data_IF_247603274947
#
_entry.id   IF_247603274947
#
_cell.length_a   1.000
_cell.length_b   1.000
_cell.length_c   1.000
_cell.angle_alpha   90.00
_cell.angle_beta   90.00
_cell.angle_gamma   90.00
#
_symmetry.space_group_name_H-M   'P 1'
#
loop_
_entity.id
_entity.type
_entity.pdbx_description
1 polymer ?
#
# COMPACT_ATOMS: atom_id res chain seq x y z
N UNK A 1 36.00 -54.16 -8.65
CA UNK A 1 34.94 -53.28 -7.94
C UNK A 1 35.30 -52.19 -7.93
N UNK A 2 34.37 -51.38 -9.15
CA UNK A 2 35.08 -49.94 -9.60
C UNK A 2 33.59 -49.05 -9.17
N UNK A 3 34.22 -48.28 -7.55
CA UNK A 3 33.13 -47.40 -7.15
C UNK A 3 32.75 -46.29 -8.12
N UNK A 4 31.75 -46.25 -8.55
CA UNK A 4 31.26 -44.79 -9.55
C UNK A 4 30.79 -43.67 -8.87
N UNK A 5 31.58 -42.48 -8.22
CA UNK A 5 30.84 -41.38 -7.21
C UNK A 5 29.87 -40.93 -8.46
N UNK A 6 28.83 -40.88 -7.82
CA UNK A 6 28.38 -40.11 -8.95
C UNK A 6 27.92 -38.63 -8.17
N UNK A 7 28.31 -37.43 -8.77
CA UNK A 7 28.45 -36.24 -8.05
C UNK A 7 26.70 -35.08 -8.27
N UNK A 8 26.04 -35.49 -7.32
CA UNK A 8 24.38 -34.71 -7.35
C UNK A 8 24.92 -33.31 -7.35
N UNK A 9 25.17 -32.39 -8.75
CA UNK A 9 25.35 -30.85 -8.88
C UNK A 9 23.87 -30.50 -8.33
N UNK A 10 23.70 -29.92 -7.07
CA UNK A 10 22.54 -29.48 -6.96
C UNK A 10 22.18 -27.94 -7.47
N UNK A 11 21.68 -27.83 -8.58
CA UNK A 11 21.44 -26.26 -8.59
C UNK A 11 20.53 -25.55 -8.06
N UNK A 12 21.25 -24.28 -7.21
CA UNK A 12 20.52 -23.14 -6.35
C UNK A 12 19.88 -22.72 -7.29
N UNK A 13 18.77 -22.56 -7.54
CA UNK A 13 18.13 -21.40 -8.34
C UNK A 13 17.66 -20.18 -7.11
N UNK A 14 19.00 -19.39 -7.56
CA UNK A 14 18.59 -18.11 -6.74
C UNK A 14 17.26 -17.22 -7.84
N UNK A 15 16.21 -17.26 -7.13
CA UNK A 15 15.27 -16.18 -7.78
C UNK A 15 15.46 -14.61 -7.46
N UNK A 16 16.27 -13.92 -8.41
CA UNK A 16 16.13 -12.55 -8.10
C UNK A 16 14.83 -12.60 -8.21
N UNK A 17 14.33 -11.60 -6.99
CA UNK A 17 12.83 -10.97 -7.02
C UNK A 17 12.84 -9.83 -7.54
N UNK A 18 12.17 -9.30 -8.67
CA UNK A 18 12.29 -8.38 -9.14
C UNK A 18 11.27 -7.27 -8.65
N UNK A 19 11.77 -6.04 -8.24
CA UNK A 19 10.79 -5.04 -7.07
C UNK A 19 10.34 -4.37 -8.57
N UNK A 20 9.23 -4.41 -8.28
CA UNK A 20 7.79 -3.57 -9.04
C UNK A 20 7.45 -2.41 -8.46
N UNK A 21 6.97 -0.86 -9.43
CA UNK A 21 6.64 -0.05 -8.85
C UNK A 21 4.85 0.27 -9.39
N UNK A 22 4.14 0.43 -8.92
CA UNK A 22 3.21 0.99 -9.02
C UNK A 22 2.81 1.66 -8.77
N UNK A 23 1.82 2.16 -9.70
CA UNK A 23 1.57 3.88 -9.89
C UNK A 23 0.31 3.90 -9.57
N UNK A 24 -0.13 5.19 -8.26
CA UNK A 24 -1.58 5.63 -7.87
C UNK A 24 -1.89 6.87 -8.23
N UNK A 25 -2.20 7.22 -8.75
CA UNK A 25 -3.00 8.61 -9.22
C UNK A 25 -3.80 9.50 -8.07
N UNK A 26 -4.34 11.02 -7.80
CA UNK A 26 -4.64 11.24 -6.61
C UNK A 26 -5.73 11.83 -7.63
N UNK A 27 -6.47 11.86 -7.40
CA UNK A 27 -7.84 12.32 -8.34
C UNK A 27 -9.04 12.93 -7.98
N UNK A 28 -9.02 13.82 -8.07
CA UNK A 28 -10.83 15.04 -7.84
C UNK A 28 -11.91 14.01 -8.35
N UNK A 29 -11.96 12.96 -9.69
CA UNK A 29 -12.82 12.32 -10.06
C UNK A 29 -12.48 11.36 -10.40
N UNK A 30 -12.45 9.91 -10.14
CA UNK A 30 -12.65 8.24 -10.93
C UNK A 30 -13.12 8.05 -12.07
N UNK A 31 -13.42 6.74 -12.93
CA UNK A 31 -14.35 6.84 -13.82
C UNK A 31 -15.90 5.91 -13.44
N UNK A 32 -15.46 5.79 -12.16
CA UNK A 32 -16.76 5.17 -11.60
C UNK A 32 -17.38 6.09 -10.61
N UNK A 33 -17.40 7.27 -11.02
CA UNK A 33 -17.87 8.45 -10.53
C UNK A 33 -17.75 8.95 -9.01
N UNK A 34 -16.86 8.08 -8.52
CA UNK A 34 -16.15 7.92 -7.26
C UNK A 34 -15.01 9.57 -6.95
N UNK A 35 -15.49 10.80 -5.94
CA UNK A 35 -14.67 11.90 -5.93
C UNK A 35 -13.76 12.33 -4.60
N UNK A 36 -12.75 12.67 -5.12
CA UNK A 36 -11.77 13.45 -3.87
C UNK A 36 -11.15 11.23 -3.70
N UNK A 37 -10.43 10.79 -4.82
CA UNK A 37 -9.76 9.60 -4.64
C UNK A 37 -8.35 9.27 -5.15
N UNK A 38 -8.03 8.02 -5.15
CA UNK A 38 -6.68 7.48 -5.12
C UNK A 38 -7.27 6.30 -6.54
N UNK A 39 -6.63 6.11 -7.63
CA UNK A 39 -7.14 5.39 -8.82
C UNK A 39 -7.24 4.02 -8.02
N UNK A 40 -6.74 3.54 -7.09
CA UNK A 40 -6.83 2.60 -6.77
C UNK A 40 -6.92 2.24 -4.75
N UNK A 41 -8.18 1.88 -4.56
CA UNK A 41 -8.20 1.70 -3.07
C UNK A 41 -7.87 0.59 -2.38
N UNK A 42 -7.29 -0.28 -2.71
CA UNK A 42 -6.59 -1.16 -2.07
C UNK A 42 -5.35 -1.72 -3.18
N UNK A 43 -4.39 -1.20 -3.03
CA UNK A 43 -3.04 -1.35 -3.64
C UNK A 43 -2.68 -3.26 -2.87
N UNK A 44 -2.59 -4.09 -3.92
CA UNK A 44 -1.51 -5.01 -3.05
C UNK A 44 -0.37 -5.51 -4.12
N UNK A 45 0.41 -5.63 -2.74
CA UNK A 45 2.01 -5.36 -3.56
C UNK A 45 2.66 -6.71 -2.89
N UNK A 46 4.23 -6.73 -3.33
CA UNK A 46 4.95 -7.92 -2.54
C UNK A 46 6.11 -6.80 -1.94
N UNK A 47 6.50 -7.78 -0.97
CA UNK A 47 7.59 -7.26 -0.26
C UNK A 47 8.71 -6.77 -1.18
N UNK A 48 9.44 -5.48 -0.84
CA UNK A 48 10.57 -4.75 -1.63
C UNK A 48 9.97 -3.94 -3.08
N UNK A 49 8.21 -4.17 -2.90
CA UNK A 49 8.25 -3.47 -4.15
C UNK A 49 7.74 -1.62 -4.12
N UNK A 50 7.28 -0.83 -4.52
CA UNK A 50 7.25 0.53 -4.73
C UNK A 50 5.87 0.98 -5.19
N UNK A 51 5.69 1.76 -4.42
CA UNK A 51 4.26 2.70 -5.30
C UNK A 51 4.70 4.11 -5.07
N UNK A 52 4.28 4.68 -6.25
CA UNK A 52 4.47 5.57 -6.40
C UNK A 52 3.21 6.50 -6.81
N UNK A 53 2.61 7.60 -5.96
CA UNK A 53 1.81 8.42 -6.16
C UNK A 53 1.98 10.03 -7.16
N UNK A 54 1.13 10.20 -7.82
CA UNK A 54 1.08 10.63 -8.86
C UNK A 54 0.30 12.03 -8.50
N UNK A 55 0.86 13.25 -8.57
CA UNK A 55 -0.69 14.47 -7.82
C UNK A 55 -1.78 14.83 -9.76
N UNK A 56 -1.96 13.66 -9.92
CA UNK A 56 -3.27 14.00 -11.47
C UNK A 56 -3.21 14.81 -11.28
N UNK A 57 -4.25 15.00 -10.15
CA UNK A 57 -5.31 16.51 -9.93
C UNK A 57 -4.64 17.16 -8.75
N UNK A 58 -4.75 18.47 -8.86
CA UNK A 58 -4.42 19.20 -7.51
C UNK A 58 -4.83 19.22 -6.41
N UNK A 59 -4.17 19.68 -5.43
CA UNK A 59 -5.16 19.46 -4.04
C UNK A 59 -5.06 18.29 -3.11
N UNK A 60 -3.97 17.71 -3.63
CA UNK A 60 -3.98 15.93 -2.72
C UNK A 60 -2.63 15.89 -2.31
N UNK A 61 -2.89 14.88 -1.18
CA UNK A 61 -1.18 14.08 -1.02
C UNK A 61 -1.49 13.15 0.15
N UNK A 62 -0.66 12.75 0.14
CA UNK A 62 -0.53 11.49 0.98
C UNK A 62 0.03 11.24 2.23
N UNK A 63 -0.57 11.22 3.64
CA UNK A 63 -0.42 11.19 4.81
C UNK A 63 -0.89 9.62 5.33
N UNK A 64 0.28 8.83 5.28
CA UNK A 64 0.17 7.52 6.73
C UNK A 64 -0.44 7.64 8.30
N UNK A 65 -1.24 7.04 8.07
CA UNK A 65 -2.07 6.64 9.59
C UNK A 65 -1.89 5.74 10.40
N UNK A 66 -1.52 4.39 9.70
CA UNK A 66 -0.97 3.17 10.55
C UNK A 66 -0.73 2.30 9.38
N UNK A 67 -0.01 1.31 10.10
CA UNK A 67 0.69 0.13 9.21
C UNK A 67 1.19 -0.84 10.43
N UNK A 68 1.95 -1.93 9.52
CA UNK A 68 2.58 -2.96 10.36
C UNK A 68 3.59 -2.25 11.95
N UNK A 69 3.68 -3.28 12.79
CA UNK A 69 4.12 -2.89 13.65
C UNK A 69 5.97 -2.80 13.76
N UNK A 70 6.56 -1.78 14.29
CA UNK A 70 7.60 -0.90 13.62
C UNK A 70 7.52 0.04 12.83
N UNK A 71 7.08 0.14 12.04
CA UNK A 71 6.89 0.55 10.86
C UNK A 71 6.67 2.54 11.32
N UNK A 72 7.86 3.01 10.74
CA UNK A 72 7.78 4.48 10.79
C UNK A 72 7.14 5.43 10.20
N UNK A 73 6.01 5.73 10.66
CA UNK A 73 5.24 6.38 9.45
C UNK A 73 5.77 7.76 9.01
N UNK A 74 6.08 7.64 7.77
CA UNK A 74 6.67 9.13 7.25
C UNK A 74 5.83 9.80 7.24
N UNK A 75 6.90 11.38 7.20
CA UNK A 75 6.39 12.43 7.39
C UNK A 75 5.06 12.65 6.31
N UNK A 76 3.91 13.64 6.72
CA UNK A 76 3.09 13.84 5.82
C UNK A 76 3.60 14.77 4.28
N UNK A 77 3.08 14.45 3.06
CA UNK A 77 3.64 14.79 2.09
C UNK A 77 2.82 16.10 1.87
N UNK A 78 3.59 16.93 1.32
CA UNK A 78 3.39 18.33 0.84
C UNK A 78 2.35 17.93 -0.19
N UNK A 79 1.26 19.24 -0.21
CA UNK A 79 0.04 19.12 -1.65
C UNK A 79 0.58 19.01 -2.92
N UNK A 80 0.00 18.42 -3.99
CA UNK A 80 0.67 18.30 -5.21
C UNK A 80 1.98 17.72 -5.23
N UNK A 81 2.67 16.92 -4.18
CA UNK A 81 3.80 16.36 -4.31
C UNK A 81 3.73 14.99 -4.99
N UNK A 82 4.82 14.59 -5.81
CA UNK A 82 4.98 13.22 -5.68
C UNK A 82 5.27 12.34 -4.76
N UNK A 83 5.13 11.04 -4.24
CA UNK A 83 5.44 10.24 -3.73
C UNK A 83 5.59 9.24 -3.91
N UNK A 84 6.74 8.58 -3.75
CA UNK A 84 7.66 7.41 -3.50
C UNK A 84 7.74 6.69 -2.56
N UNK A 85 7.48 5.58 -2.25
CA UNK A 85 7.92 4.83 -1.33
C UNK A 85 8.16 3.36 -1.37
N UNK A 86 8.89 2.95 -0.76
CA UNK A 86 9.19 1.06 -1.19
C UNK A 86 9.04 0.71 0.31
N UNK A 87 8.29 -0.87 0.14
CA UNK A 87 7.60 -1.52 1.34
C UNK A 87 8.71 -2.74 1.82
N UNK A 88 8.89 -2.53 2.62
CA UNK A 88 10.11 -3.63 3.03
C UNK A 88 9.43 -4.69 4.18
N UNK A 89 8.25 -4.15 4.70
CA UNK A 89 7.66 -5.29 5.79
C UNK A 89 6.28 -5.45 5.24
N UNK A 90 5.52 -6.85 5.46
CA UNK A 90 4.46 -7.10 5.10
C UNK A 90 3.51 -6.84 6.37
N UNK A 91 2.45 -6.48 5.80
CA UNK A 91 1.33 -6.25 6.30
C UNK A 91 0.11 -4.99 5.73
N UNK A 92 -0.72 -4.28 6.29
CA UNK A 92 -1.41 -3.43 6.04
C UNK A 92 -1.47 -1.89 6.61
N UNK A 93 -1.19 -1.35 5.83
CA UNK A 93 -0.98 0.07 5.81
C UNK A 93 -1.99 0.79 5.35
N UNK A 94 -2.77 1.70 6.33
CA UNK A 94 -3.39 3.19 5.91
C UNK A 94 -3.23 4.29 5.58
N UNK A 95 -3.50 4.82 4.35
CA UNK A 95 -3.15 6.23 4.03
C UNK A 95 -4.42 7.56 3.25
N UNK A 96 -4.05 8.39 3.58
CA UNK A 96 -5.04 9.52 3.77
C UNK A 96 -4.68 10.48 2.81
N UNK A 97 -5.67 11.30 2.00
CA UNK A 97 -5.12 12.71 1.68
C UNK A 97 -5.94 13.33 2.89
N UNK A 98 -5.40 14.27 3.37
CA UNK A 98 -4.98 15.21 4.81
C UNK A 98 -6.88 15.83 4.64
N UNK A 99 -6.22 16.71 3.33
CA UNK A 99 -7.95 17.76 3.19
C UNK A 99 -9.34 16.99 2.92
N UNK A 100 -9.06 15.93 2.54
CA UNK A 100 -10.47 14.73 2.02
C UNK A 100 -10.54 13.76 2.42
N UNK A 101 -10.00 13.45 3.43
CA UNK A 101 -10.03 12.61 4.74
C UNK A 101 -11.43 12.14 5.54
N UNK A 102 -12.31 13.22 5.60
CA UNK A 102 -13.43 13.04 5.99
C UNK A 102 -14.65 12.85 4.89
N UNK A 103 -14.16 12.91 3.34
CA UNK A 103 -15.20 13.46 2.22
C UNK A 103 -14.71 11.37 1.82
N UNK A 104 -13.62 10.59 2.28
CA UNK A 104 -13.50 9.52 2.07
C UNK A 104 -12.12 9.78 0.88
N UNK A 105 -11.61 9.80 1.26
CA UNK A 105 -10.15 9.61 0.34
C UNK A 105 -8.93 9.40 1.18
N UNK A 106 -9.28 7.99 1.31
CA UNK A 106 -8.56 7.14 1.98
C UNK A 106 -8.31 5.71 1.51
N UNK A 107 -7.22 4.99 1.18
CA UNK A 107 -7.08 3.83 1.06
C UNK A 107 -5.84 2.94 1.75
N UNK A 108 -5.60 1.55 0.97
CA UNK A 108 -5.17 0.56 1.78
C UNK A 108 -3.78 0.32 0.87
N UNK A 109 -2.53 0.02 1.32
CA UNK A 109 -1.56 -0.80 1.18
C UNK A 109 -1.58 -2.31 1.95
N UNK A 110 -1.82 -3.30 0.63
CA UNK A 110 -1.51 -4.76 1.49
C UNK A 110 0.11 -5.31 0.97
N UNK A 111 0.70 -5.74 1.86
CA UNK A 111 2.36 -6.31 1.56
C UNK A 111 2.10 -7.61 1.61
N UNK A 112 3.13 -8.51 0.78
CA UNK A 112 2.81 -9.59 0.96
C UNK A 112 2.19 -10.33 1.79
N UNK A 113 0.56 -9.75 0.87
CA UNK A 113 -0.65 -10.93 1.76
C UNK A 113 -0.44 -10.78 3.13
N UNK A 114 0.03 -10.25 4.16
CA UNK A 114 0.13 -9.99 5.36
C UNK A 114 -1.15 -9.12 5.79
N UNK A 115 -2.11 -9.59 6.42
CA UNK A 115 -3.03 -8.81 6.60
C UNK A 115 -3.34 -8.94 8.42
N UNK A 116 -2.71 -9.41 8.92
CA UNK A 116 -2.07 -9.76 10.27
C UNK A 116 -2.73 -8.51 11.56
N UNK A 117 -2.22 -7.12 11.00
CA UNK A 117 -2.42 -6.41 11.12
C UNK A 117 -3.73 -5.31 11.38
N UNK A 118 -4.61 -6.01 10.87
CA UNK A 118 -6.06 -5.47 10.53
C UNK A 118 -6.89 -4.82 11.38
N UNK A 119 -7.18 -5.86 12.79
CA UNK A 119 -7.18 -5.59 13.70
C UNK A 119 -7.02 -4.18 14.14
N UNK A 120 -5.68 -3.59 14.27
CA UNK A 120 -5.11 -2.24 14.89
C UNK A 120 -5.58 -1.12 13.53
N UNK A 121 -5.58 -1.56 12.31
CA UNK A 121 -6.25 -0.52 11.45
C UNK A 121 -7.65 -0.69 11.36
N UNK A 122 -8.42 -0.96 11.93
CA UNK A 122 -9.81 -0.80 12.22
C UNK A 122 -9.94 0.59 13.58
N UNK A 123 -8.89 0.11 14.37
CA UNK A 123 -8.87 1.30 15.46
C UNK A 123 -8.60 2.45 15.36
N UNK A 124 -8.04 2.85 14.30
CA UNK A 124 -7.81 4.17 13.41
C UNK A 124 -9.15 5.06 13.60
N UNK A 125 -9.11 6.00 14.78
CA UNK A 125 -10.32 7.20 14.06
C UNK A 125 -10.53 7.46 13.38
N UNK A 126 -11.31 7.83 12.61
CA UNK A 126 -12.00 8.53 11.39
C UNK A 126 -13.49 9.27 11.18
N UNK A 127 -13.40 9.46 10.76
CA UNK A 127 -14.61 10.72 10.66
C UNK A 127 -15.89 10.74 9.50
N UNK A 128 -16.99 11.18 9.15
CA UNK A 128 -17.46 11.04 8.13
C UNK A 128 -17.42 9.66 6.86
N UNK A 129 -17.38 10.58 6.00
CA UNK A 129 -17.35 8.86 5.13
C UNK A 129 -16.00 7.99 5.21
N UNK A 130 -14.93 8.56 5.88
CA UNK A 130 -13.41 8.12 5.91
C UNK A 130 -13.92 6.40 6.56
N UNK A 131 -14.69 7.42 7.38
CA UNK A 131 -15.12 5.84 8.83
C UNK A 131 -15.96 4.72 8.13
N UNK A 132 -16.54 4.79 7.69
CA UNK A 132 -17.75 4.10 6.49
C UNK A 132 -16.23 3.57 5.77
N UNK A 133 -15.41 3.87 4.27
CA UNK A 133 -14.88 3.48 3.68
C UNK A 133 -13.64 2.80 4.14
N UNK A 134 -13.05 3.38 5.39
CA UNK A 134 -12.27 2.28 6.19
C UNK A 134 -12.97 1.13 7.09
N UNK A 135 -14.22 0.91 6.84
CA UNK A 135 -14.96 -0.31 7.24
C UNK A 135 -15.41 -1.43 6.16
N UNK A 136 -15.74 -0.74 4.89
CA UNK A 136 -15.70 -1.13 3.34
C UNK A 136 -14.45 -1.95 3.40
N UNK A 137 -12.93 -1.08 3.04
CA UNK A 137 -12.10 -1.65 2.54
C UNK A 137 -11.31 -2.33 3.35
N UNK A 138 -11.55 -2.25 4.40
CA UNK A 138 -11.11 -3.54 5.77
C UNK A 138 -11.72 -5.25 5.26
N UNK A 139 -13.52 -4.82 5.44
CA UNK A 139 -14.14 -6.09 4.57
C UNK A 139 -13.94 -6.77 3.74
N UNK A 140 -13.16 -6.34 2.64
CA UNK A 140 -12.12 -6.73 1.21
C UNK A 140 -10.80 -7.10 1.16
N UNK A 141 -10.22 -7.05 2.39
CA UNK A 141 -9.04 -8.05 2.43
C UNK A 141 -9.40 -8.85 3.86
#
# INVERSE_FOLDING_TARGET
MKFILTSIFTFLFLSVGYSKEVVIDMLNKRDDGQKMVYSQDIAKIDVGDTIKWLPTNKGHNVEFLSGPEGFELPAKSGLNKEVSITFDKPGVYLYVCTPHKVMGMIALVVVGGDVSNKDSISKVKMMGRGKKKLAELLGQI
#
